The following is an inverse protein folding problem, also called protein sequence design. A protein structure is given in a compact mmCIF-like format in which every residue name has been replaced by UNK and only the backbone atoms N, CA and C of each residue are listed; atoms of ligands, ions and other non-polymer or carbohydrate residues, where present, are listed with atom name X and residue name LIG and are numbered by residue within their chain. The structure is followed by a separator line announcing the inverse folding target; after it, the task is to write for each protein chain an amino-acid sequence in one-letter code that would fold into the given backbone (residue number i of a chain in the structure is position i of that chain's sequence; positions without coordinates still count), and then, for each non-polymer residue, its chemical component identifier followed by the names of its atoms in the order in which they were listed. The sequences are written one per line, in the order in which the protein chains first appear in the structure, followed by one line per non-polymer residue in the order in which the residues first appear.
data_IF_748462853536
#
_entry.id   IF_748462853536
#
_cell.length_a   1.000
_cell.length_b   1.000
_cell.length_c   1.000
_cell.angle_alpha   90.00
_cell.angle_beta   90.00
_cell.angle_gamma   90.00
#
_symmetry.space_group_name_H-M   'P 1'
#
loop_
_entity.id
_entity.type
_entity.pdbx_description
1 polymer ?
#
# COMPACT_ATOMS: atom_id res chain seq x y z
N UNK A 1 -0.69 19.59 -14.97
CA UNK A 1 -1.01 20.33 -14.11
C UNK A 1 -1.79 19.91 -12.70
N UNK A 2 -1.07 19.73 -11.59
CA UNK A 2 -1.39 19.33 -10.52
C UNK A 2 -2.39 19.56 -9.37
N UNK A 3 -3.46 19.63 -9.70
CA UNK A 3 -4.58 20.40 -9.18
C UNK A 3 -4.43 19.37 -8.21
N UNK A 4 -3.83 19.92 -6.97
CA UNK A 4 -4.34 19.18 -5.52
C UNK A 4 -6.14 18.91 -5.37
N UNK A 5 -5.92 17.41 -5.25
CA UNK A 5 -7.33 17.42 -5.08
C UNK A 5 -7.86 17.88 -3.69
N UNK A 6 -8.51 19.07 -4.55
CA UNK A 6 -9.28 19.90 -3.06
C UNK A 6 -10.73 19.41 -3.11
N UNK A 7 -11.17 18.68 -1.97
CA UNK A 7 -12.45 18.00 -1.70
C UNK A 7 -12.81 18.95 -0.66
N UNK A 8 -12.59 20.63 -1.13
CA UNK A 8 -13.44 21.76 -0.47
C UNK A 8 -14.17 20.73 1.00
N UNK A 9 -13.80 20.15 1.79
CA UNK A 9 -13.87 19.90 3.23
C UNK A 9 -12.80 19.79 3.51
N UNK A 10 -11.91 19.89 3.55
CA UNK A 10 -10.17 20.03 4.00
C UNK A 10 -8.93 20.85 2.79
N UNK A 11 -8.87 21.62 3.05
CA UNK A 11 -7.71 22.37 2.55
C UNK A 11 -6.75 21.90 3.30
N UNK A 12 -5.67 20.67 2.27
CA UNK A 12 -4.55 20.43 2.56
C UNK A 12 -3.55 21.77 3.29
N UNK A 13 -3.13 22.00 4.29
CA UNK A 13 -1.91 22.81 4.70
C UNK A 13 -0.83 22.57 4.18
N UNK A 14 -0.19 23.29 3.53
CA UNK A 14 1.03 23.24 2.49
C UNK A 14 1.58 21.54 1.51
N UNK A 15 1.12 21.85 0.69
CA UNK A 15 1.85 21.34 -0.46
C UNK A 15 1.99 19.62 -0.74
N UNK A 16 0.93 18.95 0.13
CA UNK A 16 1.17 17.58 0.49
C UNK A 16 0.44 17.21 -0.36
N UNK A 17 0.16 15.67 -1.23
CA UNK A 17 -0.72 15.29 -1.85
C UNK A 17 -1.93 14.73 -0.97
N UNK A 18 -3.17 14.92 -1.20
CA UNK A 18 -4.42 13.99 -0.68
C UNK A 18 -3.83 12.90 -0.36
N UNK A 19 -3.12 11.75 -1.09
CA UNK A 19 -2.97 10.71 -1.27
C UNK A 19 -2.14 10.44 -0.44
N UNK A 20 -1.45 11.13 0.12
CA UNK A 20 -0.69 10.72 1.46
C UNK A 20 -1.41 10.65 2.97
N UNK A 21 -2.37 11.58 3.06
CA UNK A 21 -3.60 11.32 3.93
C UNK A 21 -4.19 10.52 4.24
N UNK A 22 -4.67 9.93 3.04
CA UNK A 22 -5.49 8.85 3.08
C UNK A 22 -5.26 7.36 2.78
N UNK A 23 -3.57 7.38 2.78
CA UNK A 23 -2.49 6.31 2.85
C UNK A 23 -2.52 5.97 4.49
N UNK A 24 -2.37 7.31 5.67
CA UNK A 24 -1.88 7.36 6.92
C UNK A 24 -3.28 7.16 7.65
N UNK A 25 -4.54 7.90 7.29
CA UNK A 25 -5.18 7.59 7.41
C UNK A 25 -5.67 6.10 7.77
N UNK A 26 -5.94 5.15 6.32
CA UNK A 26 -5.94 3.82 6.11
C UNK A 26 -5.26 3.03 6.89
N UNK A 27 -3.42 3.58 6.89
CA UNK A 27 -2.68 2.41 7.62
C UNK A 27 -2.68 3.54 9.42
N UNK A 28 -3.19 3.84 9.82
CA UNK A 28 -3.81 4.06 11.24
C UNK A 28 -5.12 3.36 11.55
N UNK A 29 -6.04 3.10 10.39
CA UNK A 29 -7.37 2.74 10.90
C UNK A 29 -6.82 1.25 10.79
N UNK A 30 -6.55 0.57 9.55
CA UNK A 30 -5.38 -0.92 9.75
C UNK A 30 -5.07 -1.23 10.82
N UNK A 31 -4.12 -0.45 11.29
CA UNK A 31 -3.41 -0.86 12.79
C UNK A 31 -4.33 -1.07 13.91
N UNK A 32 -5.44 0.24 14.02
CA UNK A 32 -6.13 0.15 15.21
C UNK A 32 -6.96 -1.29 15.06
N UNK A 33 -7.84 -1.50 13.81
CA UNK A 33 -8.58 -2.81 13.73
C UNK A 33 -7.71 -4.05 14.39
N UNK A 34 -6.09 -3.97 13.67
CA UNK A 34 -5.49 -5.59 13.62
C UNK A 34 -5.08 -5.60 15.25
N UNK A 35 -4.95 -4.57 15.52
CA UNK A 35 -4.17 -4.54 17.25
C UNK A 35 -5.25 -4.35 18.49
N UNK A 36 -6.81 -4.03 18.16
CA UNK A 36 -7.43 -3.96 19.36
C UNK A 36 -8.88 -4.55 19.07
N UNK A 37 -8.61 -5.17 17.60
CA UNK A 37 -10.11 -6.09 17.30
C UNK A 37 -9.80 -7.08 17.72
N UNK A 38 -10.34 -8.18 18.42
CA UNK A 38 -11.05 -10.01 18.29
C UNK A 38 -10.71 -10.25 16.40
N UNK A 39 -11.09 -9.82 15.86
CA UNK A 39 -10.92 -10.37 14.49
C UNK A 39 -9.80 -10.08 13.97
N UNK A 40 -8.89 -9.00 14.07
CA UNK A 40 -7.37 -9.08 14.06
C UNK A 40 -6.65 -10.32 14.45
N UNK A 41 -6.44 -10.49 15.84
CA UNK A 41 -6.28 -11.75 16.76
C UNK A 41 -6.41 -13.24 15.79
N UNK A 42 -7.85 -13.06 15.63
CA UNK A 42 -8.78 -14.53 14.73
C UNK A 42 -7.65 -14.66 13.52
N UNK A 43 -7.61 -13.58 12.91
CA UNK A 43 -6.56 -13.54 10.85
C UNK A 43 -4.73 -13.97 11.71
N UNK A 44 -4.43 -13.10 12.68
CA UNK A 44 -3.16 -13.56 13.14
C UNK A 44 -3.53 -15.06 13.21
N UNK A 45 -3.79 -16.05 14.41
CA UNK A 45 -4.06 -16.81 14.74
C UNK A 45 -4.08 -18.09 13.63
N UNK A 46 -4.92 -17.91 12.78
CA UNK A 46 -4.86 -18.39 11.28
C UNK A 46 -3.90 -18.17 10.59
N UNK A 47 -3.33 -17.10 10.58
CA UNK A 47 -1.79 -17.26 9.26
C UNK A 47 -0.60 -17.99 10.30
N UNK A 48 -1.10 -18.43 11.46
CA UNK A 48 0.08 -19.43 12.28
C UNK A 48 -0.27 -20.44 11.98
N UNK A 49 -1.36 -21.09 11.80
CA UNK A 49 -1.69 -22.74 11.71
C UNK A 49 -3.16 -22.61 11.58
N UNK A 50 -3.78 -22.61 10.74
CA UNK A 50 -5.52 -22.65 9.94
C UNK A 50 -6.11 -23.75 11.33
N UNK A 51 -5.69 -24.92 11.01
CA UNK A 51 -5.44 -26.49 11.64
C UNK A 51 -5.98 -25.93 13.01
N UNK A 52 -4.71 -25.49 13.70
CA UNK A 52 -5.09 -25.08 14.99
C UNK A 52 -6.26 -24.14 15.42
N UNK A 53 -6.65 -23.02 14.57
CA UNK A 53 -7.57 -22.06 14.74
C UNK A 53 -9.22 -22.61 14.41
N UNK A 54 -9.09 -23.87 13.43
CA UNK A 54 -10.47 -24.15 13.58
C UNK A 54 -10.59 -25.37 14.52
N UNK A 55 -9.60 -26.19 15.20
CA UNK A 55 -9.80 -26.75 16.72
C UNK A 55 -9.97 -25.92 17.60
N UNK A 56 -9.89 -24.46 17.80
CA UNK A 56 -9.98 -23.66 18.34
C UNK A 56 -11.33 -22.98 18.60
N UNK A 57 -12.10 -23.17 17.79
CA UNK A 57 -13.85 -23.08 17.30
C UNK A 57 -13.72 -21.59 16.42
N UNK A 58 -12.67 -21.01 15.77
CA UNK A 58 -12.68 -20.20 15.02
C UNK A 58 -13.31 -20.39 13.40
N UNK A 59 -14.02 -19.80 12.92
CA UNK A 59 -14.59 -20.31 11.74
C UNK A 59 -13.34 -19.11 10.89
N UNK A 60 -12.87 -20.33 10.23
CA UNK A 60 -11.29 -19.74 9.39
C UNK A 60 -12.23 -19.36 8.22
N UNK A 61 -13.22 -20.15 7.33
CA UNK A 61 -13.55 -19.53 6.41
C UNK A 61 -14.29 -18.14 6.30
N UNK A 62 -15.06 -17.81 7.45
CA UNK A 62 -16.00 -16.99 7.36
C UNK A 62 -14.91 -15.45 7.64
N UNK A 63 -13.90 -15.94 8.49
CA UNK A 63 -12.22 -14.81 8.68
C UNK A 63 -11.69 -15.02 7.43
N UNK A 64 -11.73 -15.59 6.34
CA UNK A 64 -10.58 -15.76 4.76
C UNK A 64 -11.49 -14.16 3.94
N UNK A 65 -12.89 -14.93 4.29
CA UNK A 65 -13.88 -14.40 3.50
C UNK A 65 -14.11 -12.59 3.69
N UNK A 66 -13.87 -12.22 5.09
CA UNK A 66 -13.49 -11.09 5.49
C UNK A 66 -12.11 -10.51 4.78
N UNK A 67 -11.20 -10.81 5.48
CA UNK A 67 -9.98 -11.00 4.77
C UNK A 67 -9.94 -9.96 3.77
N UNK A 68 -10.30 -11.29 2.62
CA UNK A 68 -10.23 -11.08 1.12
C UNK A 68 -10.98 -9.68 0.76
N UNK A 69 -12.08 -9.58 1.27
CA UNK A 69 -13.45 -8.11 0.91
C UNK A 69 -12.43 -7.30 1.88
N UNK A 70 -11.79 -7.24 2.51
CA UNK A 70 -10.68 -5.67 2.87
C UNK A 70 -9.70 -5.63 2.34
N UNK A 71 -9.28 -6.49 1.78
CA UNK A 71 -7.94 -6.67 0.58
C UNK A 71 -8.36 -6.10 -0.32
N UNK A 72 -9.59 -6.78 -1.46
CA UNK A 72 -10.29 -6.01 -2.32
C UNK A 72 -10.88 -4.43 -1.94
N UNK A 73 -11.65 -4.12 -0.99
CA UNK A 73 -11.72 -2.28 -0.31
C UNK A 73 -10.26 -1.32 -0.67
N UNK A 74 -9.21 -2.06 -0.08
CA UNK A 74 -8.22 -1.48 -0.39
C UNK A 74 -7.53 -1.62 -1.60
N UNK A 75 -7.72 -2.70 -2.45
CA UNK A 75 -7.03 -2.47 -4.19
C UNK A 75 -8.31 -1.17 -5.00
N UNK A 76 -9.43 -1.16 -4.14
CA UNK A 76 -10.09 -0.50 -4.87
C UNK A 76 -9.85 0.96 -4.49
N UNK A 77 -9.57 0.93 -3.78
CA UNK A 77 -8.71 2.54 -2.97
C UNK A 77 -7.85 2.98 -3.97
N UNK A 78 -6.86 2.32 -4.13
CA UNK A 78 -5.50 2.39 -4.58
C UNK A 78 -5.70 2.69 -5.65
N UNK A 79 -6.81 1.90 -6.46
CA UNK A 79 -6.99 1.96 -8.25
C UNK A 79 -7.92 3.16 -8.35
N UNK A 80 -8.39 3.95 -7.61
CA UNK A 80 -9.41 4.98 -7.54
C UNK A 80 -8.33 6.12 -7.28
N UNK A 81 -7.38 5.94 -6.32
CA UNK A 81 -6.04 6.74 -6.29
C UNK A 81 -5.10 7.59 -7.47
N UNK A 82 -5.15 5.81 -8.15
CA UNK A 82 -4.21 5.95 -9.43
C UNK A 82 -4.62 6.36 -10.67
N UNK A 83 -6.19 5.92 -10.70
CA UNK A 83 -6.58 6.42 -11.57
C UNK A 83 -6.81 8.10 -11.45
N UNK A 84 -6.70 8.80 -10.54
CA UNK A 84 -6.98 10.10 -10.19
C UNK A 84 -5.77 10.86 -10.54
N UNK A 85 -4.63 10.00 -10.06
CA UNK A 85 -3.27 10.30 -10.60
C UNK A 85 -3.41 10.89 -11.88
N UNK A 86 -3.51 9.55 -12.69
CA UNK A 86 -2.87 9.88 -13.99
C UNK A 86 -3.80 10.10 -15.09
N UNK A 87 -4.70 10.64 -14.52
CA UNK A 87 -6.19 11.58 -15.19
C UNK A 87 -6.46 10.80 -16.72
N UNK A 88 -6.44 9.30 -16.73
CA UNK A 88 -6.66 8.27 -17.73
C UNK A 88 -6.33 7.31 -16.98
N UNK A 89 -7.56 6.33 -17.80
CA UNK A 89 -7.65 4.72 -17.25
C UNK A 89 -6.87 3.97 -17.91
N UNK A 90 -5.51 4.04 -17.95
CA UNK A 90 -4.43 2.92 -18.93
C UNK A 90 -5.03 1.90 -17.76
N UNK A 91 -5.42 0.81 -18.51
CA UNK A 91 -4.97 -0.49 -18.01
C UNK A 91 -4.00 -1.50 -17.20
N UNK A 92 -2.76 -0.99 -18.37
CA UNK A 92 -1.83 -1.57 -17.88
C UNK A 92 -0.91 -0.71 -16.79
N UNK A 93 -1.41 0.39 -16.30
CA UNK A 93 -1.02 1.05 -15.23
C UNK A 93 -0.52 0.49 -13.66
N UNK A 94 -0.91 -0.49 -13.74
CA UNK A 94 -0.94 -1.38 -12.78
C UNK A 94 0.03 -2.61 -12.61
N UNK A 95 0.37 -2.53 -13.44
CA UNK A 95 0.75 -4.42 -13.86
C UNK A 95 2.88 -4.01 -13.54
N UNK A 96 2.78 -5.00 -12.51
CA UNK A 96 4.34 -4.82 -12.08
C UNK A 96 3.83 -4.37 -10.08
N UNK A 97 2.77 -3.86 -9.62
CA UNK A 97 2.85 -2.81 -8.87
C UNK A 97 2.52 -3.84 -7.95
N UNK A 98 1.60 -5.49 -8.46
CA UNK A 98 1.54 -6.40 -7.23
C UNK A 98 2.50 -7.06 -6.69
N UNK A 99 3.73 -7.46 -7.63
CA UNK A 99 4.57 -8.00 -7.18
C UNK A 99 5.30 -7.13 -6.29
N UNK A 100 6.00 -5.77 -6.57
CA UNK A 100 6.50 -4.73 -6.01
C UNK A 100 5.39 -4.42 -4.31
N UNK A 101 4.53 -4.78 -4.44
CA UNK A 101 3.78 -4.63 -2.71
C UNK A 101 3.98 -5.72 -2.45
N UNK A 102 4.15 -6.95 -2.87
CA UNK A 102 4.42 -7.81 -2.21
C UNK A 102 5.69 -7.63 -1.80
N UNK A 103 7.02 -7.94 -2.24
CA UNK A 103 8.13 -7.65 -1.69
C UNK A 103 7.98 -6.59 -0.73
N UNK A 104 7.77 -5.28 -0.96
CA UNK A 104 7.91 -3.93 0.09
C UNK A 104 7.09 -4.66 1.47
N UNK A 105 5.91 -5.75 1.45
CA UNK A 105 5.19 -5.86 2.51
C UNK A 105 6.30 -6.94 3.24
N UNK A 106 6.94 -7.96 2.69
CA UNK A 106 7.67 -9.00 2.87
C UNK A 106 9.23 -8.49 3.30
N UNK A 107 10.08 -7.17 2.80
CA UNK A 107 10.94 -6.75 3.33
C UNK A 107 10.50 -6.34 4.87
N UNK A 108 9.30 -5.56 4.81
CA UNK A 108 8.86 -4.64 6.20
C UNK A 108 8.86 -5.00 7.18
N UNK A 109 9.38 -7.12 7.19
CA UNK A 109 8.86 -7.85 8.05
C UNK A 109 7.17 -8.52 8.09
N UNK A 110 6.91 -8.74 7.52
CA UNK A 110 5.75 -10.08 7.30
C UNK A 110 6.50 -11.05 6.72
N UNK A 111 5.16 -11.79 7.48
CA UNK A 111 5.92 -13.64 7.22
C UNK A 111 4.94 -14.04 6.28
N UNK A 112 6.12 -14.91 4.96
CA UNK A 112 4.86 -15.84 4.07
C UNK A 112 4.22 -16.90 4.95
N UNK A 113 5.03 -17.54 6.12
CA UNK A 113 4.14 -18.23 6.58
C UNK A 113 3.15 -18.11 7.56
N UNK A 114 3.11 -16.81 7.38
CA UNK A 114 1.81 -15.96 7.99
C UNK A 114 2.08 -16.34 9.71
N UNK A 115 0.82 -15.47 10.37
CA UNK A 115 1.05 -15.14 11.88
C UNK A 115 1.81 -14.03 12.33
N UNK A 116 2.79 -13.82 11.64
CA UNK A 116 3.70 -12.15 11.90
C UNK A 116 3.88 -11.38 10.79
N UNK A 117 3.62 -10.07 11.44
CA UNK A 117 3.63 -9.00 10.79
C UNK A 117 3.49 -7.60 11.53
N UNK A 118 3.70 -6.52 11.45
CA UNK A 118 3.30 -5.27 11.32
C UNK A 118 2.95 -4.28 10.77
N UNK A 119 2.16 -3.64 10.89
CA UNK A 119 1.68 -1.85 9.81
C UNK A 119 2.69 -1.51 9.36
N UNK A 120 3.73 -0.98 11.26
CA UNK A 120 4.72 -0.32 10.61
C UNK A 120 6.05 -0.58 10.17
N UNK A 121 6.32 -2.25 10.54
CA UNK A 121 6.84 -2.72 9.78
C UNK A 121 6.80 -2.61 7.97
N UNK A 122 5.65 -3.09 7.13
CA UNK A 122 4.62 -2.67 6.19
C UNK A 122 5.36 -1.61 5.52
N UNK A 123 4.84 -0.46 6.20
CA UNK A 123 5.31 1.62 5.96
C UNK A 123 6.55 1.63 6.09
N UNK A 124 7.80 0.73 6.79
CA UNK A 124 8.79 0.95 6.32
C UNK A 124 9.37 0.29 5.46
N UNK A 125 8.85 -1.07 4.72
CA UNK A 125 9.24 -2.20 3.61
C UNK A 125 8.74 -1.11 2.39
N UNK A 126 7.91 -0.43 2.79
CA UNK A 126 7.15 0.16 1.42
C UNK A 126 8.06 1.62 1.51
N UNK A 127 8.35 2.16 2.17
CA UNK A 127 9.67 3.22 2.44
C UNK A 127 10.58 3.18 1.44
N UNK A 128 11.22 1.97 2.16
CA UNK A 128 12.71 1.23 1.69
C UNK A 128 12.44 0.57 0.12
N UNK A 129 11.44 0.44 0.08
CA UNK A 129 11.35 0.48 -1.76
C UNK A 129 10.77 1.51 -2.63
N UNK A 130 9.83 2.68 -1.89
CA UNK A 130 9.49 3.55 -2.67
C UNK A 130 10.24 4.66 -3.22
N UNK A 131 11.36 4.69 -1.66
CA UNK A 131 12.52 6.11 -1.91
C UNK A 131 13.62 5.58 -3.17
N UNK A 132 14.26 4.12 -3.34
CA UNK A 132 14.76 4.07 -4.56
C UNK A 132 14.04 4.12 -5.82
N UNK A 133 13.28 3.60 -6.14
CA UNK A 133 12.36 3.87 -7.43
C UNK A 133 11.83 5.51 -7.37
N UNK A 134 11.90 5.95 -6.19
CA UNK A 134 11.39 7.79 -6.92
C UNK A 134 13.21 8.73 -7.11
N UNK A 135 14.11 7.82 -6.53
CA UNK A 135 15.02 8.51 -6.63
C UNK A 135 15.90 8.33 -8.28
N UNK A 136 15.87 6.68 -8.50
CA UNK A 136 16.19 6.64 -9.87
C UNK A 136 15.72 6.86 -10.77
N UNK A 137 14.52 7.42 -11.02
CA UNK A 137 13.14 7.66 -11.80
C UNK A 137 13.93 9.50 -11.64
N UNK A 138 13.82 10.06 -11.08
CA UNK A 138 14.83 11.57 -10.84
C UNK A 138 15.90 11.76 -11.70
N UNK A 139 17.03 10.75 -10.75
CA UNK A 139 18.15 10.63 -11.85
C UNK A 139 18.11 10.35 -12.82
N UNK A 140 17.14 9.85 -13.78
CA UNK A 140 16.71 9.52 -15.32
C UNK A 140 16.76 10.77 -15.64
N UNK A 141 15.84 10.86 -15.34
CA UNK A 141 15.15 12.46 -15.88
C UNK A 141 16.50 13.28 -16.26
N UNK A 142 17.12 13.70 -14.70
CA UNK A 142 18.25 14.39 -14.94
C UNK A 142 19.19 14.08 -16.04
N UNK A 143 19.46 13.10 -16.11
CA UNK A 143 20.64 12.49 -16.90
C UNK A 143 20.16 12.69 -18.56
N UNK A 144 18.51 12.37 -18.71
CA UNK A 144 18.13 12.65 -20.00
C UNK A 144 18.41 13.98 -20.76
N UNK A 145 18.18 15.02 -19.79
CA UNK A 145 18.08 16.62 -19.65
C UNK A 145 19.79 16.86 -20.11
N UNK A 146 20.88 16.27 -19.31
CA UNK A 146 22.33 16.32 -19.49
C UNK A 146 22.24 15.95 -21.05
N UNK A 147 22.07 14.65 -21.07
CA UNK A 147 22.22 14.14 -22.79
C UNK A 147 21.73 15.34 -24.02
N UNK A 148 20.30 15.73 -23.59
CA UNK A 148 19.78 16.62 -24.47
C UNK A 148 20.70 18.14 -24.93
N UNK A 149 21.33 18.52 -23.57
CA UNK A 149 21.77 19.82 -23.67
C UNK A 149 23.36 19.53 -24.08
N UNK A 150 23.84 18.66 -23.89
CA UNK A 150 25.24 17.88 -24.60
C UNK A 150 25.13 18.31 -26.19
N UNK A 151 24.15 17.41 -26.33
CA UNK A 151 23.43 17.73 -28.36
C UNK A 151 23.33 18.51 -28.73
N UNK A 152 23.06 19.64 -28.00
CA UNK A 152 22.73 20.60 -28.63
C UNK A 152 23.67 22.35 -28.65
N UNK A 153 25.15 21.56 -28.46
CA UNK A 153 26.76 22.43 -28.14
C UNK A 153 27.05 21.31 -29.99
#
# INVERSE_FOLDING_TARGET
GQKVFDLGIFTPPAGIPLSFFLVIACAVGLWFFLNRTNMGRHIFAIGGNPQAARVSGIDVDRVLVYVYAICGFFAGLAALLLAGRTDSGFPLAGVGNELDAIAAVIIGGASFFGGRGTVLGVLAGVLIMGLPRNGLNLNNYIDVLRRRAATRK
#
